data_IF_079109913113
#
_entry.id   IF_079109913113
#
_cell.length_a   1.000
_cell.length_b   1.000
_cell.length_c   1.000
_cell.angle_alpha   90.00
_cell.angle_beta   90.00
_cell.angle_gamma   90.00
#
_symmetry.space_group_name_H-M   'P 1'
#
loop_
_entity.id
_entity.type
_entity.pdbx_description
1 polymer ?
#
# COMPACT_ATOMS: atom_id res chain seq x y z
N UNK A 1 -32.00 -47.94 15.30
CA UNK A 1 -31.30 -46.89 14.65
C UNK A 1 -32.43 -45.54 15.33
N UNK A 2 -32.04 -44.98 16.31
CA UNK A 2 -32.52 -43.63 16.59
C UNK A 2 -32.36 -42.96 15.10
N UNK A 3 -33.19 -42.54 15.24
CA UNK A 3 -33.63 -41.26 13.94
C UNK A 3 -33.22 -39.82 14.15
N UNK A 4 -32.40 -39.23 13.24
CA UNK A 4 -31.94 -38.41 13.42
C UNK A 4 -33.24 -37.44 13.48
N UNK A 5 -33.41 -36.46 14.52
CA UNK A 5 -34.18 -35.29 14.44
C UNK A 5 -33.37 -34.24 13.51
N UNK A 6 -34.27 -33.99 11.92
CA UNK A 6 -33.75 -33.32 11.00
C UNK A 6 -34.03 -31.74 11.91
N UNK A 7 -33.02 -31.09 12.00
CA UNK A 7 -33.58 -29.88 13.10
C UNK A 7 -34.21 -28.59 12.12
N UNK A 8 -34.87 -28.03 12.50
CA UNK A 8 -35.67 -26.60 11.82
C UNK A 8 -34.56 -25.87 11.22
N UNK A 9 -34.81 -25.18 9.94
CA UNK A 9 -34.47 -24.25 9.45
C UNK A 9 -34.40 -23.18 10.19
N UNK A 10 -33.22 -22.11 10.05
CA UNK A 10 -33.03 -20.82 11.11
C UNK A 10 -34.35 -20.17 10.18
N UNK A 11 -34.69 -19.32 11.02
CA UNK A 11 -35.79 -17.94 10.30
C UNK A 11 -35.52 -16.89 11.09
N UNK A 12 -35.72 -15.88 10.32
CA UNK A 12 -35.61 -14.74 10.95
C UNK A 12 -36.01 -14.17 12.30
N UNK A 13 -37.32 -14.64 12.19
CA UNK A 13 -37.81 -15.05 14.08
C UNK A 13 -36.70 -15.62 15.11
N UNK A 14 -36.22 -16.66 14.30
CA UNK A 14 -35.74 -17.41 15.36
C UNK A 14 -34.52 -16.82 15.63
N UNK A 15 -33.50 -16.06 14.97
CA UNK A 15 -32.65 -15.30 15.08
C UNK A 15 -32.84 -14.10 15.75
N UNK A 16 -34.09 -13.37 15.40
CA UNK A 16 -34.24 -11.95 16.21
C UNK A 16 -34.91 -12.20 17.68
N UNK A 17 -35.42 -13.41 17.93
CA UNK A 17 -35.55 -13.61 19.43
C UNK A 17 -34.84 -14.29 20.68
N UNK A 18 -33.38 -14.45 19.63
CA UNK A 18 -32.05 -15.30 20.37
C UNK A 18 -31.76 -14.20 21.72
N UNK A 19 -31.44 -14.14 22.93
CA UNK A 19 -31.36 -13.56 23.90
C UNK A 19 -29.37 -13.76 24.05
N UNK A 20 -28.65 -13.24 24.90
CA UNK A 20 -27.66 -13.53 25.92
C UNK A 20 -27.73 -15.34 26.54
N UNK A 21 -27.04 -16.04 26.12
CA UNK A 21 -26.77 -17.50 27.11
C UNK A 21 -27.55 -18.30 26.05
N UNK A 22 -28.26 -18.24 25.06
CA UNK A 22 -28.75 -19.29 24.10
C UNK A 22 -28.25 -19.89 23.68
N UNK A 23 -28.39 -21.46 23.44
CA UNK A 23 -27.49 -22.27 22.65
C UNK A 23 -27.33 -21.77 21.23
N UNK A 24 -26.54 -22.27 20.46
CA UNK A 24 -26.04 -21.60 19.29
C UNK A 24 -27.27 -22.89 18.56
N UNK A 25 -27.90 -21.38 17.82
CA UNK A 25 -28.41 -22.26 16.35
C UNK A 25 -28.13 -22.51 15.23
N UNK A 26 -28.14 -23.64 14.70
CA UNK A 26 -27.38 -24.49 13.64
C UNK A 26 -28.87 -24.16 11.88
N UNK A 27 -28.26 -23.74 11.10
CA UNK A 27 -29.17 -24.01 9.50
C UNK A 27 -29.16 -25.52 9.11
N UNK A 28 -29.82 -25.90 8.18
CA UNK A 28 -29.99 -27.15 8.07
C UNK A 28 -30.08 -26.89 6.59
N UNK A 29 -30.62 -28.36 5.85
CA UNK A 29 -30.19 -28.53 4.61
C UNK A 29 -28.81 -28.18 3.55
N UNK A 30 -29.42 -27.40 2.28
CA UNK A 30 -28.36 -26.04 1.73
C UNK A 30 -27.69 -25.49 2.93
N UNK A 31 -27.99 -25.33 3.91
CA UNK A 31 -27.11 -24.01 4.33
C UNK A 31 -26.56 -24.54 5.33
N UNK A 32 -26.57 -25.98 5.57
CA UNK A 32 -26.09 -26.78 6.69
C UNK A 32 -24.19 -26.46 7.06
N UNK A 33 -24.17 -25.80 7.76
CA UNK A 33 -22.84 -25.31 8.28
C UNK A 33 -22.79 -23.87 8.57
N UNK A 34 -24.25 -23.33 8.56
CA UNK A 34 -24.43 -21.69 9.59
C UNK A 34 -24.61 -22.37 10.61
N UNK A 35 -24.04 -21.19 11.23
CA UNK A 35 -24.61 -21.13 12.43
C UNK A 35 -24.85 -19.66 13.37
N UNK A 36 -25.55 -19.35 13.84
CA UNK A 36 -25.57 -17.91 14.99
C UNK A 36 -25.73 -18.08 16.13
N UNK A 37 -25.07 -17.25 16.62
CA UNK A 37 -25.01 -17.31 18.63
C UNK A 37 -24.94 -16.36 18.97
N UNK A 38 -25.90 -15.69 20.26
CA UNK A 38 -25.63 -14.27 20.73
C UNK A 38 -24.90 -14.19 21.65
N UNK A 39 -24.23 -13.66 21.77
CA UNK A 39 -23.21 -12.91 22.24
C UNK A 39 -23.39 -12.72 24.18
N UNK A 40 -22.45 -12.32 24.99
CA UNK A 40 -22.83 -11.87 26.14
C UNK A 40 -23.42 -10.48 26.31
N UNK A 41 -23.20 -9.73 25.35
CA UNK A 41 -23.49 -7.64 25.02
C UNK A 41 -24.86 -8.14 23.84
N UNK A 42 -25.50 -9.37 23.84
CA UNK A 42 -26.68 -9.57 22.90
C UNK A 42 -26.17 -9.16 21.49
N UNK A 43 -25.33 -9.17 20.90
CA UNK A 43 -25.20 -8.80 19.43
C UNK A 43 -25.31 -10.07 19.22
N UNK A 44 -26.16 -10.89 17.89
CA UNK A 44 -26.07 -12.11 17.15
C UNK A 44 -25.26 -12.20 16.10
N UNK A 45 -24.36 -13.03 15.87
CA UNK A 45 -23.30 -13.09 14.75
C UNK A 45 -23.76 -15.00 14.38
N UNK A 46 -23.40 -14.15 12.43
CA UNK A 46 -23.53 -15.55 11.82
C UNK A 46 -21.45 -16.03 11.79
N UNK A 47 -22.05 -17.37 12.04
CA UNK A 47 -20.39 -17.95 11.60
C UNK A 47 -20.92 -19.49 10.45
N UNK A 48 -19.90 -19.35 9.42
CA UNK A 48 -19.63 -21.01 8.67
C UNK A 48 -19.08 -21.51 9.66
N UNK A 49 -19.07 -23.05 10.10
CA UNK A 49 -18.44 -23.79 10.66
C UNK A 49 -18.05 -24.97 9.98
N UNK A 50 -16.67 -25.66 9.95
CA UNK A 50 -16.65 -26.51 8.53
C UNK A 50 -15.34 -27.46 9.04
N UNK A 51 -15.03 -28.29 8.27
CA UNK A 51 -13.42 -28.99 8.98
C UNK A 51 -12.50 -28.05 7.24
N UNK A 52 -11.31 -28.13 7.96
CA UNK A 52 -10.44 -27.20 6.91
C UNK A 52 -9.97 -28.25 6.34
N UNK A 53 -10.08 -28.09 4.65
CA UNK A 53 -9.37 -29.06 3.74
C UNK A 53 -7.62 -29.06 4.14
N UNK A 54 -7.13 -28.09 4.67
CA UNK A 54 -5.61 -28.04 4.72
C UNK A 54 -5.25 -28.75 5.85
N UNK A 55 -5.66 -28.72 6.87
CA UNK A 55 -5.09 -29.24 8.75
C UNK A 55 -5.92 -30.52 8.94
N UNK A 56 -7.50 -30.70 8.62
CA UNK A 56 -8.54 -31.80 8.70
C UNK A 56 -9.02 -31.72 9.85
N UNK A 57 -8.58 -30.06 10.54
CA UNK A 57 -9.60 -30.01 12.12
C UNK A 57 -10.66 -29.11 11.47
N UNK A 58 -11.54 -29.00 12.51
CA UNK A 58 -12.75 -27.91 12.83
C UNK A 58 -12.84 -26.51 13.04
N UNK A 59 -12.86 -25.76 11.74
CA UNK A 59 -13.01 -23.95 11.95
C UNK A 59 -13.58 -23.55 11.88
N UNK A 60 -13.76 -22.48 12.52
CA UNK A 60 -15.36 -21.57 12.26
C UNK A 60 -14.62 -20.09 11.55
N UNK A 61 -15.45 -19.74 11.02
CA UNK A 61 -15.29 -18.24 10.29
C UNK A 61 -16.47 -17.21 9.98
N UNK A 62 -16.76 -15.98 10.93
CA UNK A 62 -17.51 -14.85 11.20
C UNK A 62 -17.83 -14.78 9.54
N UNK A 63 -19.43 -15.10 9.15
CA UNK A 63 -19.87 -14.22 8.13
C UNK A 63 -20.18 -12.54 8.41
N UNK A 64 -20.87 -12.24 9.31
CA UNK A 64 -21.18 -11.08 10.18
C UNK A 64 -22.18 -11.09 11.28
N UNK A 65 -23.05 -10.05 11.47
CA UNK A 65 -23.79 -9.34 12.91
C UNK A 65 -25.25 -9.16 11.73
N UNK A 66 -26.21 -9.65 13.04
CA UNK A 66 -27.51 -9.61 13.05
C UNK A 66 -27.88 -7.82 13.24
N UNK A 67 -28.40 -7.16 12.90
CA UNK A 67 -29.68 -6.90 11.61
C UNK A 67 -28.71 -6.59 10.76
N UNK A 68 -27.04 -6.06 11.05
CA UNK A 68 -26.82 -5.54 10.12
C UNK A 68 -26.14 -6.45 8.34
N UNK A 69 -25.70 -7.68 8.68
CA UNK A 69 -26.51 -8.52 8.05
C UNK A 69 -27.40 -9.69 8.02
N UNK A 70 -28.12 -9.56 6.63
CA UNK A 70 -29.89 -10.44 7.27
C UNK A 70 -29.11 -12.05 6.78
N UNK A 71 -30.37 -12.33 7.23
CA UNK A 71 -30.26 -14.23 7.17
C UNK A 71 -30.05 -14.63 5.26
N UNK A 72 -30.82 -13.99 4.80
CA UNK A 72 -30.27 -14.19 3.46
C UNK A 72 -29.02 -14.07 2.94
N UNK A 73 -28.26 -12.81 2.94
CA UNK A 73 -26.79 -11.83 3.05
C UNK A 73 -26.13 -13.50 3.69
N UNK A 74 -26.42 -13.90 4.63
CA UNK A 74 -25.81 -14.92 5.74
C UNK A 74 -25.43 -15.92 4.93
N UNK A 75 -26.84 -16.78 4.20
CA UNK A 75 -26.74 -18.04 3.37
C UNK A 75 -26.03 -17.71 2.39
N UNK A 76 -26.20 -16.29 1.43
CA UNK A 76 -25.34 -16.70 0.42
C UNK A 76 -23.95 -16.50 0.62
N UNK A 77 -23.77 -15.61 1.60
CA UNK A 77 -21.69 -15.61 2.16
C UNK A 77 -21.17 -16.81 2.52
N UNK A 78 -22.43 -18.00 2.78
CA UNK A 78 -22.29 -19.06 3.56
C UNK A 78 -21.46 -20.06 1.85
N UNK A 79 -22.57 -19.81 0.77
CA UNK A 79 -22.61 -20.73 -0.09
C UNK A 79 -21.08 -20.49 -0.99
N UNK A 80 -20.27 -18.73 -1.23
CA UNK A 80 -19.54 -18.47 -1.38
C UNK A 80 -18.35 -18.90 -0.64
N UNK A 81 -18.00 -19.29 0.61
CA UNK A 81 -17.41 -19.86 1.40
C UNK A 81 -17.17 -21.75 1.22
N UNK A 82 -18.30 -22.41 0.81
CA UNK A 82 -18.42 -23.29 0.49
C UNK A 82 -18.10 -23.79 -0.63
N UNK A 83 -17.81 -23.04 -1.57
CA UNK A 83 -17.14 -23.13 -3.06
C UNK A 83 -15.60 -22.72 -3.13
N UNK A 84 -15.69 -21.75 -2.10
CA UNK A 84 -14.01 -22.08 -1.60
C UNK A 84 -13.20 -23.15 -0.82
N UNK A 85 -14.10 -23.36 -0.03
CA UNK A 85 -13.72 -24.86 0.42
C UNK A 85 -13.49 -25.99 -0.54
N UNK A 86 -14.72 -25.91 -1.22
CA UNK A 86 -14.71 -27.39 -2.69
C UNK A 86 -13.47 -27.29 -3.83
N UNK A 87 -12.73 -25.89 -4.15
CA UNK A 87 -11.84 -25.96 -5.03
C UNK A 87 -10.37 -26.31 -3.35
N UNK A 88 -10.16 -26.64 -2.87
CA UNK A 88 -9.18 -27.03 -1.73
C UNK A 88 -9.03 -25.96 -0.43
N UNK A 89 -9.39 -24.37 -0.99
CA UNK A 89 -8.73 -23.44 -0.07
C UNK A 89 -9.82 -23.12 1.02
N UNK A 90 -9.07 -22.97 2.35
CA UNK A 90 -9.08 -22.45 3.58
C UNK A 90 -10.27 -21.55 3.90
N UNK A 91 -10.79 -21.26 3.51
CA UNK A 91 -12.03 -19.56 3.88
C UNK A 91 -11.33 -18.80 5.15
N UNK A 92 -10.73 -19.79 5.99
CA UNK A 92 -10.41 -18.67 6.98
C UNK A 92 -8.81 -18.35 7.05
N UNK A 93 -8.22 -19.10 6.22
CA UNK A 93 -6.71 -17.81 5.78
C UNK A 93 -6.98 -16.97 4.25
N UNK A 94 -8.04 -17.50 3.35
CA UNK A 94 -8.24 -16.84 2.50
C UNK A 94 -8.67 -15.19 3.22
N UNK A 95 -9.95 -15.46 3.98
CA UNK A 95 -10.46 -13.94 4.58
C UNK A 95 -8.85 -13.31 5.54
N UNK A 96 -8.13 -13.65 5.84
CA UNK A 96 -7.16 -13.20 6.92
C UNK A 96 -6.00 -13.10 6.07
N UNK A 97 -5.87 -13.36 4.54
CA UNK A 97 -5.11 -12.84 3.65
C UNK A 97 -5.82 -11.67 3.23
N UNK A 98 -6.76 -11.48 2.57
CA UNK A 98 -7.51 -10.20 2.31
C UNK A 98 -7.55 -9.22 3.34
N UNK A 99 -7.83 -9.56 4.43
CA UNK A 99 -7.89 -8.56 5.98
C UNK A 99 -6.59 -7.29 5.71
N UNK A 100 -5.34 -8.32 5.67
CA UNK A 100 -4.07 -8.04 5.54
C UNK A 100 -3.87 -7.09 4.68
N UNK A 101 -3.81 -7.69 3.34
CA UNK A 101 -3.88 -6.95 2.00
C UNK A 101 -4.18 -5.73 2.02
N UNK A 102 -5.98 -5.48 2.50
CA UNK A 102 -6.50 -4.38 2.37
C UNK A 102 -5.74 -3.40 3.65
N UNK A 103 -5.16 -4.14 4.79
CA UNK A 103 -5.04 -3.28 5.70
C UNK A 103 -3.16 -2.66 5.22
N UNK A 104 -2.56 -3.18 4.76
CA UNK A 104 -1.27 -2.74 3.58
C UNK A 104 -1.86 -1.99 2.86
N UNK A 105 -2.69 -2.16 1.78
CA UNK A 105 -3.49 -0.88 1.12
C UNK A 105 -3.93 0.21 1.67
N UNK A 106 -4.46 -0.19 2.56
CA UNK A 106 -5.01 1.07 3.60
C UNK A 106 -3.86 1.93 4.25
N UNK A 107 -2.92 1.30 4.73
CA UNK A 107 -1.54 2.04 5.28
C UNK A 107 -0.47 2.60 4.34
N UNK A 108 -0.50 2.22 2.91
CA UNK A 108 -0.05 2.56 1.53
C UNK A 108 -0.62 3.63 0.78
N UNK A 109 -1.67 3.94 0.89
CA UNK A 109 -2.49 5.09 0.74
C UNK A 109 -2.36 5.92 1.43
N UNK A 110 -2.15 6.25 2.76
CA UNK A 110 -1.75 7.22 4.09
C UNK A 110 -0.46 7.68 3.53
N UNK A 111 0.50 7.15 2.66
CA UNK A 111 1.37 7.64 2.20
C UNK A 111 1.26 8.72 1.20
N UNK A 112 1.20 10.05 1.51
CA UNK A 112 1.07 10.74 0.35
C UNK A 112 1.80 10.82 -0.47
N UNK A 113 0.97 11.06 -1.88
CA UNK A 113 2.22 10.71 -3.06
C UNK A 113 2.82 12.15 -2.95
N UNK A 114 4.08 11.43 -2.75
CA UNK A 114 5.10 12.53 -3.27
C UNK A 114 5.28 13.04 -4.67
N UNK A 115 5.17 14.00 -4.95
CA UNK A 115 5.23 14.78 -6.04
C UNK A 115 6.78 14.97 -6.40
N UNK A 116 7.53 15.19 -7.13
CA UNK A 116 8.88 15.69 -7.64
C UNK A 116 9.42 16.46 -7.20
N UNK A 117 8.34 17.81 -7.19
CA UNK A 117 8.51 18.63 -5.95
C UNK A 117 8.93 18.64 -4.56
N UNK A 118 7.88 17.57 -3.91
CA UNK A 118 8.11 17.24 -2.71
C UNK A 118 9.35 16.85 -2.29
N UNK A 119 9.95 15.46 -3.45
CA UNK A 119 11.01 14.60 -3.03
C UNK A 119 12.37 16.05 -3.40
N UNK A 120 11.93 16.39 -3.72
CA UNK A 120 13.30 18.52 -4.22
C UNK A 120 13.42 18.87 -2.96
N UNK A 121 12.23 18.96 -2.40
CA UNK A 121 12.42 19.79 -1.25
C UNK A 121 12.49 18.69 0.06
N UNK A 122 11.91 17.85 0.45
CA UNK A 122 12.49 16.91 1.44
C UNK A 122 13.84 16.51 1.24
N UNK A 123 14.65 16.61 -0.33
CA UNK A 123 16.19 16.25 0.14
C UNK A 123 16.62 17.48 0.04
N UNK A 124 16.27 19.13 -0.31
CA UNK A 124 16.97 20.18 -0.05
C UNK A 124 17.06 20.31 1.37
N UNK A 125 15.54 20.47 1.98
CA UNK A 125 15.59 20.64 3.83
C UNK A 125 16.01 19.67 4.29
N UNK A 126 16.18 18.63 4.50
CA UNK A 126 16.42 17.41 5.48
C UNK A 126 17.90 17.54 5.09
N UNK A 127 18.67 17.45 3.99
CA UNK A 127 19.83 16.89 3.61
C UNK A 127 20.90 18.13 3.12
N UNK A 128 20.36 18.95 2.51
CA UNK A 128 20.80 20.26 1.82
C UNK A 128 21.53 21.18 2.58
N UNK A 129 20.20 21.79 3.04
CA UNK A 129 20.06 22.82 3.40
C UNK A 129 20.42 23.18 4.91
N UNK A 130 21.12 24.17 5.31
CA UNK A 130 20.77 24.39 7.10
C UNK A 130 19.33 24.40 7.70
N UNK A 131 19.92 23.24 8.89
CA UNK A 131 18.56 23.41 10.00
C UNK A 131 17.99 24.39 11.38
N UNK A 132 16.87 24.71 11.49
CA UNK A 132 17.17 25.56 12.82
C UNK A 132 16.29 24.37 13.73
N UNK A 133 17.04 23.94 14.85
CA UNK A 133 15.72 23.25 15.78
C UNK A 133 14.70 23.87 16.45
N UNK A 134 14.35 23.55 17.27
CA UNK A 134 12.67 24.52 17.95
C UNK A 134 13.75 25.18 19.12
N UNK A 135 14.80 24.83 19.77
CA UNK A 135 15.39 25.33 20.35
C UNK A 135 16.47 26.30 19.32
N UNK A 136 16.73 26.75 18.52
CA UNK A 136 17.39 27.55 17.72
C UNK A 136 18.62 27.63 17.23
N UNK A 137 19.40 26.01 17.53
CA UNK A 137 20.58 25.50 17.20
C UNK A 137 20.13 25.09 15.48
N UNK A 138 20.95 25.62 14.98
CA UNK A 138 21.64 25.87 13.80
C UNK A 138 22.54 23.79 13.43
N UNK A 139 21.62 23.32 12.74
CA UNK A 139 22.20 21.97 12.08
C UNK A 139 22.89 22.60 10.62
N UNK A 140 24.51 22.30 10.51
CA UNK A 140 24.55 22.50 9.43
C UNK A 140 24.08 21.50 8.14
N UNK A 141 23.65 21.97 6.91
CA UNK A 141 23.71 20.95 6.06
C UNK A 141 24.89 20.10 5.28
N UNK A 142 24.46 19.51 4.61
CA UNK A 142 25.81 19.13 3.83
C UNK A 142 26.41 19.62 3.10
N UNK A 143 26.06 20.78 3.06
CA UNK A 143 26.63 22.35 1.80
C UNK A 143 26.49 23.26 2.31
N UNK A 144 27.44 24.19 2.11
CA UNK A 144 28.45 25.39 2.12
C UNK A 144 26.93 26.21 1.71
N UNK A 145 26.74 27.58 2.48
CA UNK A 145 25.60 28.21 1.83
C UNK A 145 25.83 28.05 0.07
N UNK A 146 26.83 29.06 -0.54
CA UNK A 146 26.56 29.00 -1.91
C UNK A 146 26.62 27.26 -3.01
N UNK A 147 26.70 26.28 -1.99
CA UNK A 147 26.33 25.07 -2.79
C UNK A 147 24.61 24.99 -2.57
N UNK A 148 24.07 25.19 -1.46
CA UNK A 148 22.95 24.91 -1.19
C UNK A 148 22.17 25.62 -2.05
N UNK A 149 22.28 27.06 -2.26
CA UNK A 149 21.30 27.73 -3.44
C UNK A 149 21.43 27.46 -5.15
N UNK A 150 22.62 26.92 -5.39
CA UNK A 150 23.13 26.09 -6.37
C UNK A 150 22.66 24.76 -6.58
N UNK A 151 21.97 24.49 -5.80
CA UNK A 151 21.38 23.00 -5.47
C UNK A 151 20.05 23.12 -6.07
N UNK A 152 19.55 24.16 -4.97
CA UNK A 152 18.64 24.46 -5.58
C UNK A 152 17.71 25.30 -6.86
N UNK A 153 18.56 26.01 -7.01
CA UNK A 153 18.33 26.88 -8.39
C UNK A 153 18.39 25.53 -9.58
N UNK A 154 19.49 24.70 -9.56
CA UNK A 154 19.94 22.97 -10.35
C UNK A 154 18.28 22.38 -10.29
N UNK A 155 17.62 21.70 -9.54
CA UNK A 155 16.89 21.59 -9.14
C UNK A 155 15.47 21.89 -9.39
N UNK A 156 15.27 22.93 -9.00
CA UNK A 156 14.19 23.97 -9.63
C UNK A 156 14.10 24.34 -10.91
N UNK A 157 15.12 25.01 -11.24
CA UNK A 157 14.86 24.83 -13.04
C UNK A 157 14.42 24.32 -14.01
N UNK A 158 15.30 23.14 -13.75
CA UNK A 158 14.96 22.39 -14.76
C UNK A 158 13.97 21.23 -13.92
N UNK A 159 14.34 20.31 -13.33
CA UNK A 159 13.65 19.13 -12.88
C UNK A 159 12.32 18.99 -12.10
N UNK A 160 11.89 20.01 -10.90
CA UNK A 160 10.80 20.70 -10.71
C UNK A 160 10.10 21.64 -11.87
N UNK A 161 10.93 22.08 -12.46
CA UNK A 161 9.83 23.01 -13.63
C UNK A 161 9.47 21.90 -14.64
N UNK A 162 10.09 20.76 -15.16
CA UNK A 162 9.00 19.75 -16.16
C UNK A 162 8.51 18.74 -14.93
N UNK A 163 9.16 18.12 -14.50
CA UNK A 163 8.15 17.00 -13.64
C UNK A 163 7.46 17.56 -12.38
N UNK A 164 7.16 18.25 -11.77
CA UNK A 164 7.61 18.66 -10.35
C UNK A 164 6.08 18.33 -9.68
N UNK A 165 4.88 18.45 -10.87
CA UNK A 165 3.59 18.30 -10.39
C UNK A 165 3.44 16.41 -10.54
N UNK A 166 4.36 15.81 -11.11
CA UNK A 166 4.37 14.34 -11.12
C UNK A 166 4.55 13.70 -9.65
N UNK A 167 3.61 12.39 -10.10
CA UNK A 167 4.22 11.22 -8.71
C UNK A 167 5.47 11.04 -9.03
N UNK A 168 6.70 11.05 -7.41
CA UNK A 168 7.65 10.64 -8.11
C UNK A 168 7.73 9.59 -7.83
N UNK A 169 7.48 8.33 -7.40
CA UNK A 169 7.26 6.87 -7.81
C UNK A 169 6.85 6.67 -9.02
N UNK A 170 5.95 7.53 -10.20
CA UNK A 170 5.67 6.89 -11.43
C UNK A 170 6.68 7.78 -12.67
N UNK A 171 7.86 8.21 -11.77
CA UNK A 171 8.82 8.97 -12.78
C UNK A 171 9.26 8.13 -13.69
N UNK A 172 9.40 7.36 -15.05
CA UNK A 172 10.25 6.26 -15.47
C UNK A 172 11.27 6.68 -15.80
N UNK A 173 12.27 6.15 -16.19
CA UNK A 173 13.88 6.07 -16.60
C UNK A 173 13.49 7.15 -17.63
N UNK A 174 12.98 6.96 -18.68
CA UNK A 174 12.95 7.41 -20.02
C UNK A 174 12.00 8.96 -20.02
N UNK A 175 11.33 9.27 -18.64
CA UNK A 175 11.14 11.18 -18.57
C UNK A 175 12.57 10.95 -17.82
N UNK A 176 13.29 10.71 -17.20
CA UNK A 176 14.43 11.36 -16.72
C UNK A 176 15.59 11.41 -18.25
N UNK A 177 15.86 11.03 -18.70
CA UNK A 177 16.33 10.76 -20.21
C UNK A 177 15.93 12.17 -21.29
N UNK A 178 14.27 12.24 -21.27
CA UNK A 178 13.99 13.00 -22.14
C UNK A 178 14.02 14.32 -21.22
N UNK A 179 13.84 15.01 -19.91
CA UNK A 179 14.24 15.69 -19.42
C UNK A 179 15.87 16.15 -19.98
N UNK A 180 17.03 15.42 -19.40
CA UNK A 180 18.16 15.11 -19.60
C UNK A 180 18.62 15.69 -21.50
N UNK A 181 18.22 14.92 -22.05
CA UNK A 181 18.10 15.40 -23.46
C UNK A 181 17.74 17.20 -24.19
N UNK A 182 16.49 17.02 -23.14
CA UNK A 182 15.88 19.07 -23.62
C UNK A 182 16.70 19.87 -22.87
N UNK A 183 17.82 19.60 -21.90
CA UNK A 183 18.68 20.21 -21.32
C UNK A 183 20.30 20.12 -22.37
N UNK A 184 20.46 19.30 -23.09
CA UNK A 184 21.58 19.02 -23.69
C UNK A 184 21.03 19.45 -25.29
N UNK A 185 19.97 19.53 -25.76
CA UNK A 185 19.40 20.43 -26.77
C UNK A 185 19.02 22.04 -26.82
N UNK A 186 19.59 22.31 -25.52
CA UNK A 186 19.49 23.95 -25.24
C UNK A 186 20.96 24.16 -24.96
N UNK A 187 22.24 23.08 -25.65
CA UNK A 187 23.54 23.35 -25.29
C UNK A 187 24.23 23.90 -23.65
N UNK A 188 23.33 22.95 -22.73
CA UNK A 188 23.47 23.18 -21.45
C UNK A 188 24.40 22.24 -21.06
N UNK A 189 24.89 21.20 -21.68
CA UNK A 189 25.38 19.87 -20.97
C UNK A 189 26.07 19.71 -19.58
N UNK A 190 26.56 20.96 -19.27
CA UNK A 190 26.76 20.62 -18.09
C UNK A 190 26.06 20.73 -16.58
N UNK A 191 24.90 21.39 -16.76
CA UNK A 191 23.54 21.87 -16.63
C UNK A 191 22.87 20.17 -16.28
N UNK A 192 22.84 19.56 -17.74
CA UNK A 192 22.44 18.24 -17.51
C UNK A 192 23.05 17.39 -16.99
N UNK A 193 24.20 17.37 -16.52
CA UNK A 193 25.13 16.44 -15.92
C UNK A 193 24.99 16.81 -14.35
N UNK A 194 24.49 17.58 -13.67
CA UNK A 194 24.42 18.43 -12.35
C UNK A 194 22.73 18.05 -11.88
N UNK A 195 21.84 18.33 -13.11
CA UNK A 195 20.48 18.48 -12.87
C UNK A 195 20.38 16.22 -12.37
N UNK A 196 21.34 15.39 -13.21
CA UNK A 196 20.72 14.01 -13.18
C UNK A 196 21.71 13.72 -12.14
N UNK A 197 22.79 14.35 -11.35
CA UNK A 197 23.52 14.02 -10.20
C UNK A 197 22.94 14.69 -9.31
N UNK A 198 22.44 15.18 -8.94
CA UNK A 198 21.20 16.04 -8.12
C UNK A 198 20.08 14.78 -8.08
N UNK A 199 19.06 15.16 -9.16
CA UNK A 199 17.89 13.88 -8.61
C UNK A 199 17.70 12.87 -8.86
N UNK A 200 19.13 11.91 -8.89
CA UNK A 200 19.37 10.99 -8.77
C UNK A 200 19.84 10.75 -6.96
N UNK A 201 20.75 11.68 -6.31
CA UNK A 201 20.82 11.61 -4.97
C UNK A 201 19.43 12.32 -4.18
N UNK A 202 18.83 13.20 -4.77
CA UNK A 202 17.56 13.24 -3.94
C UNK A 202 16.43 11.95 -4.30
N UNK A 203 16.59 11.17 -5.14
CA UNK A 203 15.89 9.58 -5.02
C UNK A 203 16.68 9.07 -3.77
N UNK A 204 18.19 8.59 -4.02
CA UNK A 204 18.73 7.91 -2.94
C UNK A 204 18.21 8.29 -1.72
N UNK A 205 18.23 9.53 -1.46
CA UNK A 205 18.13 9.98 0.05
C UNK A 205 16.62 9.67 0.04
N UNK A 206 15.73 9.99 -0.61
CA UNK A 206 13.84 9.34 -0.43
C UNK A 206 14.29 7.72 -0.14
N UNK A 207 14.88 7.52 -1.17
CA UNK A 207 14.43 5.68 -0.83
C UNK A 207 14.80 5.27 0.85
N UNK A 208 16.39 6.00 1.12
CA UNK A 208 17.00 5.74 2.12
C UNK A 208 15.81 6.28 3.67
N UNK A 209 14.99 7.03 3.26
CA UNK A 209 14.27 7.41 4.13
C UNK A 209 12.51 6.30 4.07
N UNK A 210 12.57 5.35 3.24
CA UNK A 210 11.49 4.47 3.36
C UNK A 210 10.45 4.90 2.32
N UNK A 211 10.59 5.98 1.47
CA UNK A 211 9.25 7.00 1.27
C UNK A 211 8.91 6.49 -0.24
N UNK A 212 9.95 5.13 -0.50
CA UNK A 212 9.18 4.03 -1.51
C UNK A 212 9.23 2.79 -1.48
N UNK A 213 8.35 2.30 -2.04
CA UNK A 213 8.36 0.55 -1.79
C UNK A 213 9.81 -0.23 -2.15
N UNK A 214 10.34 -1.20 -1.25
CA UNK A 214 11.74 -1.77 -1.29
C UNK A 214 12.26 -2.12 -2.73
N UNK A 215 11.08 -2.14 -3.24
CA UNK A 215 11.10 -2.69 -5.23
C UNK A 215 11.64 -1.57 -5.54
N UNK A 216 11.38 -0.28 -5.10
CA UNK A 216 11.69 1.07 -6.55
C UNK A 216 13.20 1.41 -6.19
N UNK A 217 13.42 1.13 -7.87
CA UNK A 217 14.47 1.23 -8.67
C UNK A 217 14.74 2.74 -9.17
N UNK A 218 15.88 3.42 -8.57
CA UNK A 218 15.71 4.90 -9.06
C UNK A 218 15.49 5.06 -10.07
N UNK A 219 15.12 6.40 -11.07
CA UNK A 219 15.11 6.20 -12.53
C UNK A 219 16.28 7.03 -12.96
N UNK A 220 16.20 8.45 -12.38
CA UNK A 220 17.36 8.76 -12.36
C UNK A 220 19.02 7.73 -12.65
N UNK A 221 19.08 6.99 -11.70
CA UNK A 221 20.59 6.31 -11.68
C UNK A 221 19.93 5.30 -13.20
N UNK A 222 19.33 4.85 -13.17
CA UNK A 222 19.17 4.00 -14.56
C UNK A 222 19.10 5.17 -15.95
N UNK A 223 18.83 5.95 -15.52
CA UNK A 223 19.19 6.62 -16.80
C UNK A 223 20.61 7.14 -17.32
N UNK A 224 20.98 7.71 -16.06
CA UNK A 224 22.73 7.81 -15.86
C UNK A 224 23.53 6.68 -16.32
N UNK A 225 22.90 4.81 -16.48
CA UNK A 225 23.71 3.93 -17.08
C UNK A 225 23.23 4.27 -18.49
N UNK A 226 21.69 4.16 -19.06
CA UNK A 226 21.46 4.41 -20.41
C UNK A 226 22.38 5.43 -21.20
N UNK A 227 22.38 7.02 -20.88
CA UNK A 227 22.97 8.02 -21.40
C UNK A 227 24.26 7.63 -21.33
N UNK A 228 25.39 6.64 -20.61
CA UNK A 228 26.58 6.66 -20.73
C UNK A 228 27.13 5.46 -21.96
N UNK A 229 25.81 4.91 -22.55
CA UNK A 229 25.86 4.03 -23.51
C UNK A 229 25.64 4.96 -24.93
N UNK A 230 24.90 5.71 -24.57
CA UNK A 230 24.79 6.72 -25.58
C UNK A 230 25.85 7.60 -26.06
N UNK A 231 26.71 7.62 -25.66
CA UNK A 231 28.08 8.84 -26.05
C UNK A 231 27.45 9.99 -25.83
N UNK A 232 26.60 10.62 -24.69
CA UNK A 232 26.41 11.86 -24.23
C UNK A 232 27.69 12.10 -23.37
N UNK A 233 28.44 12.57 -23.50
CA UNK A 233 29.07 13.76 -22.77
C UNK A 233 28.23 14.42 -21.88
N UNK A 234 28.14 14.04 -20.64
CA UNK A 234 27.75 14.67 -19.48
C UNK A 234 29.33 15.36 -19.03
N UNK A 235 29.84 16.66 -19.06
CA UNK A 235 30.89 17.01 -18.23
C UNK A 235 30.33 17.30 -17.14
N UNK A 236 30.93 16.81 -16.08
CA UNK A 236 30.93 17.69 -14.58
C UNK A 236 31.94 18.57 -14.87
N UNK A 237 31.11 19.64 -14.24
CA UNK A 237 31.18 21.43 -13.90
C UNK A 237 32.71 20.68 -12.89
N UNK A 238 33.85 20.08 -13.18
CA UNK A 238 35.37 20.56 -12.00
C UNK A 238 36.24 21.49 -13.62
N UNK A 239 36.12 22.52 -13.56
CA UNK A 239 36.80 23.34 -14.09
C UNK A 239 37.82 23.92 -12.65
#
# INVERSE_FOLDING_TARGET
MAGKQEGKPLSFKAVEMMKPGDEDKADVGENRGLRVSCGATGVKSFFYRYTSPLTGKLAQVKIGHFPQTSLAAARLKLHELKLLRQEGRCPASELKQDKLQRAIEVEQAKIPELTVQGLVELYLTERIEDRKTKDGKVIPGARKPKGQSEVRRTLYGDAVKSLGTRNAAEITRQDVINLINGIVARGATVQAGNVLRELSLAYEFAIGLGRFDDSFANPALLAKSSLRQTRIKLTNGRG
#
